data_IF_147774090026
#
_entry.id   IF_147774090026
#
_cell.length_a   1.000
_cell.length_b   1.000
_cell.length_c   1.000
_cell.angle_alpha   90.00
_cell.angle_beta   90.00
_cell.angle_gamma   90.00
#
_symmetry.space_group_name_H-M   'P 1'
#
loop_
_entity.id
_entity.type
_entity.pdbx_description
1 polymer ?
#
# COMPACT_ATOMS: atom_id res chain seq x y z
N UNK A 1 37.04 78.76 -18.54
CA UNK A 1 36.98 79.26 -17.03
C UNK A 1 36.16 80.21 -16.73
N UNK A 2 34.59 80.26 -16.27
CA UNK A 2 34.34 81.35 -15.83
C UNK A 2 33.77 80.67 -14.65
N UNK A 3 34.48 81.15 -13.65
CA UNK A 3 34.17 81.27 -12.15
C UNK A 3 32.97 81.79 -11.32
N UNK A 4 31.67 81.44 -11.93
CA UNK A 4 30.56 82.07 -11.34
C UNK A 4 30.71 82.02 -9.68
N UNK A 5 30.55 83.02 -9.09
CA UNK A 5 30.35 83.52 -7.55
C UNK A 5 29.17 83.67 -7.42
N UNK A 6 28.68 82.48 -6.74
CA UNK A 6 27.01 82.20 -6.38
C UNK A 6 27.23 83.05 -5.25
N UNK A 7 26.63 83.93 -5.12
CA UNK A 7 26.17 84.95 -4.46
C UNK A 7 24.76 84.14 -3.78
N UNK A 8 25.11 83.41 -2.38
CA UNK A 8 24.84 82.82 -1.61
C UNK A 8 23.41 83.89 -0.82
N UNK A 9 22.59 83.35 -1.76
CA UNK A 9 21.20 84.17 -1.49
C UNK A 9 20.83 84.16 -0.07
N UNK A 10 21.26 84.94 0.96
CA UNK A 10 21.06 84.78 2.25
C UNK A 10 19.39 85.03 2.09
N UNK A 11 18.89 84.36 2.16
CA UNK A 11 17.32 84.31 2.27
C UNK A 11 17.10 84.39 3.74
N UNK A 12 16.63 85.95 4.40
CA UNK A 12 15.96 86.20 5.54
C UNK A 12 15.80 85.11 5.98
N UNK A 13 16.18 84.33 7.35
CA UNK A 13 15.70 83.76 8.22
C UNK A 13 14.27 84.22 9.25
N UNK A 14 12.99 84.28 8.69
CA UNK A 14 12.15 85.18 9.37
C UNK A 14 11.64 83.69 10.26
N UNK A 15 12.44 83.59 11.60
CA UNK A 15 11.97 83.20 12.83
C UNK A 15 10.34 83.32 12.96
N UNK A 16 9.91 82.14 12.72
CA UNK A 16 8.44 81.91 13.60
C UNK A 16 8.26 81.66 15.14
N UNK A 17 7.88 82.09 15.89
CA UNK A 17 7.87 81.65 17.25
C UNK A 17 6.93 81.13 17.62
N UNK A 18 6.44 79.62 17.73
CA UNK A 18 4.96 79.06 17.64
C UNK A 18 4.21 79.12 18.96
N UNK A 19 4.91 79.13 19.72
CA UNK A 19 4.87 79.44 21.50
C UNK A 19 5.29 80.28 22.37
N UNK A 20 4.95 80.89 23.28
CA UNK A 20 5.69 81.73 24.20
C UNK A 20 5.00 81.38 25.72
N UNK A 21 5.62 80.82 26.80
CA UNK A 21 4.97 80.09 27.85
C UNK A 21 3.66 81.38 28.26
N UNK A 22 2.89 80.72 28.87
CA UNK A 22 1.17 82.00 29.53
C UNK A 22 1.58 82.17 31.04
N UNK A 23 2.99 82.19 31.77
CA UNK A 23 3.30 82.29 32.97
C UNK A 23 4.60 83.33 32.94
N UNK A 24 4.75 83.84 31.40
CA UNK A 24 5.53 85.19 31.82
C UNK A 24 5.62 86.64 31.66
N UNK A 25 6.14 86.76 33.14
CA UNK A 25 5.70 88.23 33.34
C UNK A 25 6.12 89.32 32.81
N UNK A 26 4.94 89.86 31.73
CA UNK A 26 5.26 90.83 30.90
C UNK A 26 6.00 92.16 31.33
N UNK A 27 5.98 92.51 33.05
CA UNK A 27 6.30 93.84 33.16
C UNK A 27 7.97 93.42 33.69
N UNK A 28 8.72 92.37 33.64
CA UNK A 28 9.90 92.36 34.16
C UNK A 28 10.97 93.48 33.78
N UNK A 29 10.88 93.72 32.56
CA UNK A 29 11.96 94.69 32.22
C UNK A 29 11.90 95.82 32.61
N UNK A 30 10.64 96.45 33.69
CA UNK A 30 10.82 97.71 33.84
C UNK A 30 11.78 97.78 35.35
N UNK A 31 12.12 96.68 35.97
CA UNK A 31 12.74 96.60 37.46
C UNK A 31 14.42 96.60 36.83
N UNK A 32 14.53 96.16 35.57
CA UNK A 32 15.79 95.58 35.22
C UNK A 32 17.11 96.64 34.66
N UNK A 33 17.89 96.92 35.65
CA UNK A 33 18.82 97.79 35.23
C UNK A 33 20.05 97.71 34.08
N UNK A 34 20.22 96.26 34.11
CA UNK A 34 21.26 95.22 32.95
C UNK A 34 20.49 94.65 32.36
N UNK A 35 21.20 94.32 31.53
CA UNK A 35 20.82 94.34 30.31
C UNK A 35 21.29 92.39 30.58
N UNK A 36 19.88 91.66 30.21
CA UNK A 36 20.01 89.91 30.46
C UNK A 36 20.63 89.31 30.09
N UNK A 37 21.49 89.77 28.79
CA UNK A 37 22.20 88.89 27.73
C UNK A 37 23.63 89.18 28.49
N UNK A 38 23.62 90.22 28.39
CA UNK A 38 25.13 90.64 28.55
C UNK A 38 25.94 91.44 30.04
N UNK A 39 24.75 91.49 30.73
CA UNK A 39 24.92 92.20 32.21
C UNK A 39 25.27 93.75 32.33
N UNK A 40 25.61 94.29 30.67
CA UNK A 40 25.94 95.38 30.85
C UNK A 40 24.94 96.88 31.17
N UNK A 41 25.09 97.86 32.43
CA UNK A 41 23.96 98.73 32.60
C UNK A 41 23.59 99.35 31.38
N UNK A 42 22.25 99.83 31.88
CA UNK A 42 21.44 100.56 30.57
C UNK A 42 21.56 102.41 31.52
N UNK A 43 21.67 103.28 30.62
CA UNK A 43 21.90 104.47 30.63
C UNK A 43 20.71 105.35 31.73
N UNK A 44 20.92 105.60 33.08
CA UNK A 44 20.29 106.31 33.65
C UNK A 44 20.37 108.04 32.88
N UNK A 45 19.12 108.56 33.14
CA UNK A 45 19.12 110.13 32.29
C UNK A 45 20.86 111.00 32.41
N UNK A 46 21.04 111.13 31.05
CA UNK A 46 22.66 111.50 31.49
C UNK A 46 24.00 110.91 30.88
N UNK A 47 24.18 110.13 30.48
CA UNK A 47 25.57 109.29 30.24
C UNK A 47 25.08 108.25 29.28
N UNK A 48 25.95 108.40 28.42
CA UNK A 48 26.02 107.86 27.06
C UNK A 48 26.49 106.74 27.50
N UNK A 49 25.72 105.16 28.04
CA UNK A 49 25.66 104.05 28.07
C UNK A 49 24.54 103.40 27.16
N UNK A 50 24.22 102.55 26.14
CA UNK A 50 23.64 101.71 25.40
C UNK A 50 22.31 101.76 25.81
N UNK A 51 21.45 101.97 25.21
CA UNK A 51 19.44 101.95 24.53
C UNK A 51 19.16 100.83 25.65
N UNK A 52 17.84 100.64 26.71
CA UNK A 52 17.30 99.75 26.88
C UNK A 52 16.09 99.55 25.46
N UNK A 53 16.31 98.01 25.67
CA UNK A 53 15.52 97.75 24.71
C UNK A 53 14.34 96.45 25.37
N UNK A 54 13.15 96.37 24.98
CA UNK A 54 12.34 94.68 25.51
C UNK A 54 12.73 93.63 24.48
N UNK A 55 12.74 92.86 24.94
CA UNK A 55 12.40 91.29 24.07
C UNK A 55 11.13 91.42 24.17
N UNK A 56 10.37 91.09 23.17
CA UNK A 56 8.61 91.21 23.16
C UNK A 56 8.24 89.19 23.14
N UNK A 57 8.93 88.49 23.56
CA UNK A 57 9.26 87.28 23.59
C UNK A 57 9.58 86.45 25.05
N UNK A 58 10.29 87.19 26.08
CA UNK A 58 10.71 87.11 27.08
C UNK A 58 10.46 88.49 28.59
N UNK A 59 9.85 89.13 27.50
CA UNK A 59 9.88 90.25 28.36
C UNK A 59 11.29 91.19 29.16
N UNK A 60 12.18 90.43 29.21
CA UNK A 60 13.46 91.10 29.79
C UNK A 60 13.94 92.24 28.97
N UNK A 61 15.00 93.24 29.45
CA UNK A 61 15.66 93.88 29.48
C UNK A 61 16.39 93.83 28.43
N UNK A 62 17.14 94.30 27.23
CA UNK A 62 18.38 93.65 26.05
C UNK A 62 18.80 95.18 25.74
N UNK A 63 20.17 95.03 25.90
CA UNK A 63 20.95 96.11 24.39
C UNK A 63 20.76 96.10 23.22
N UNK A 64 20.92 97.24 22.55
CA UNK A 64 20.67 96.73 20.91
C UNK A 64 21.55 96.04 20.86
N UNK A 65 22.91 95.46 21.02
CA UNK A 65 23.73 94.56 20.28
C UNK A 65 23.00 93.28 20.39
N UNK A 66 22.59 92.67 21.87
CA UNK A 66 22.16 91.65 22.64
C UNK A 66 20.45 90.91 21.59
N UNK A 67 19.81 92.12 21.14
CA UNK A 67 18.39 91.89 20.13
C UNK A 67 18.63 92.84 19.06
N UNK A 68 19.37 92.26 18.28
CA UNK A 68 19.59 92.95 16.90
C UNK A 68 18.53 92.35 16.06
N UNK A 69 17.93 91.44 16.07
CA UNK A 69 16.31 90.35 15.13
C UNK A 69 15.64 90.81 15.68
N UNK A 70 14.52 90.88 14.72
CA UNK A 70 13.38 90.31 14.92
C UNK A 70 12.33 89.10 14.67
N UNK A 71 11.22 88.44 15.32
CA UNK A 71 11.15 87.54 14.76
C UNK A 71 9.17 87.42 14.56
N UNK A 72 8.76 86.81 14.07
CA UNK A 72 7.04 86.65 14.32
C UNK A 72 6.94 86.69 15.21
N UNK A 73 5.55 86.92 16.22
CA UNK A 73 5.36 87.07 17.69
C UNK A 73 4.34 86.18 17.57
N UNK A 74 4.30 84.93 18.07
CA UNK A 74 3.16 84.14 17.75
C UNK A 74 1.23 84.90 18.19
N UNK A 75 1.18 85.50 19.17
CA UNK A 75 0.32 85.95 19.47
C UNK A 75 -0.35 87.42 18.36
N UNK A 76 0.62 88.50 18.43
CA UNK A 76 0.47 89.70 17.47
C UNK A 76 0.71 89.12 16.27
N UNK A 77 1.38 88.14 15.87
CA UNK A 77 1.50 87.26 14.40
C UNK A 77 2.15 88.97 13.68
N UNK A 78 3.30 90.11 14.45
CA UNK A 78 3.78 91.42 13.68
C UNK A 78 5.26 90.77 14.07
N UNK A 79 6.32 91.12 13.34
CA UNK A 79 7.91 90.99 13.99
C UNK A 79 8.15 91.84 14.52
N UNK A 80 8.07 91.31 15.69
CA UNK A 80 8.80 91.95 17.33
C UNK A 80 10.39 91.54 17.43
N UNK A 81 10.78 92.52 18.24
CA UNK A 81 12.30 92.39 18.67
C UNK A 81 12.27 91.48 19.73
N UNK A 82 13.32 90.01 19.27
CA UNK A 82 13.82 89.15 20.05
C UNK A 82 15.09 89.26 20.49
N UNK A 83 15.01 88.76 21.36
CA UNK A 83 16.58 88.77 22.28
C UNK A 83 17.75 87.75 22.10
N UNK A 84 18.74 87.57 21.64
CA UNK A 84 19.78 86.55 21.05
C UNK A 84 19.17 85.07 21.81
N UNK A 85 19.04 84.71 22.74
CA UNK A 85 18.86 83.76 24.12
C UNK A 85 17.36 83.40 23.44
N UNK A 86 16.53 83.84 23.28
CA UNK A 86 15.21 83.15 23.01
C UNK A 86 15.36 82.71 21.16
N UNK A 87 16.05 83.90 20.63
CA UNK A 87 16.25 83.40 18.99
C UNK A 87 16.81 82.60 18.98
N UNK A 88 17.77 82.12 19.53
CA UNK A 88 19.08 80.95 19.44
C UNK A 88 17.57 79.54 20.03
N UNK A 89 17.37 79.83 21.15
CA UNK A 89 16.48 78.99 21.43
C UNK A 89 15.29 78.03 20.68
N UNK A 90 14.78 78.92 20.22
CA UNK A 90 13.33 79.40 19.02
C UNK A 90 13.80 78.67 18.05
N UNK A 91 15.11 79.06 17.20
CA UNK A 91 15.61 78.41 16.37
C UNK A 91 16.20 76.96 16.50
N UNK A 92 16.49 76.45 17.36
CA UNK A 92 17.27 74.94 17.63
C UNK A 92 15.66 74.12 17.88
N UNK A 93 14.70 74.76 18.71
CA UNK A 93 13.39 74.08 18.52
C UNK A 93 12.34 74.06 16.95
N UNK A 94 13.05 74.76 16.31
CA UNK A 94 12.71 74.88 15.13
C UNK A 94 12.97 73.57 14.38
N UNK A 95 14.63 74.01 14.22
CA UNK A 95 15.33 72.83 13.35
C UNK A 95 15.38 71.65 14.01
N UNK A 96 15.05 71.15 15.18
CA UNK A 96 14.96 69.56 15.46
C UNK A 96 13.66 69.15 15.34
N UNK A 97 12.25 69.78 15.49
CA UNK A 97 11.20 69.43 15.01
C UNK A 97 11.24 68.90 13.56
N UNK A 98 11.79 70.22 12.81
CA UNK A 98 11.39 69.72 11.28
C UNK A 98 12.57 68.14 10.97
N UNK A 99 13.77 68.27 11.71
CA UNK A 99 14.87 67.44 11.73
C UNK A 99 13.86 66.06 12.40
N UNK A 100 13.16 66.17 13.14
CA UNK A 100 12.42 65.05 14.25
C UNK A 100 11.24 64.15 12.70
N UNK A 101 10.40 65.37 12.11
CA UNK A 101 9.59 65.17 11.06
C UNK A 101 10.63 64.32 10.06
N UNK A 102 11.24 64.58 9.46
CA UNK A 102 12.37 64.14 8.34
C UNK A 102 12.91 62.56 8.71
N UNK A 103 13.45 62.86 10.13
CA UNK A 103 13.67 60.99 10.70
C UNK A 103 12.55 60.28 10.95
N UNK A 104 11.55 60.93 11.01
CA UNK A 104 10.02 59.95 11.21
C UNK A 104 9.62 59.71 9.45
N UNK A 105 9.66 60.66 8.80
CA UNK A 105 9.45 59.99 7.50
C UNK A 105 10.39 59.14 6.95
N UNK A 106 11.52 59.12 7.00
CA UNK A 106 12.84 57.98 6.61
C UNK A 106 12.66 56.66 7.46
N UNK A 107 12.44 56.97 8.70
CA UNK A 107 12.40 55.68 9.12
C UNK A 107 10.78 54.57 8.99
N UNK A 108 9.79 55.56 8.68
CA UNK A 108 8.87 55.02 8.06
C UNK A 108 8.74 54.29 6.61
N UNK A 109 9.49 55.25 6.02
CA UNK A 109 9.69 54.59 4.29
C UNK A 109 10.97 52.90 3.98
N UNK A 110 11.52 53.61 5.82
CA UNK A 110 12.48 52.19 5.61
C UNK A 110 11.65 50.88 6.46
N UNK A 111 10.26 51.11 7.47
CA UNK A 111 10.22 50.01 7.83
C UNK A 111 9.26 49.32 6.32
N UNK A 112 8.65 50.51 5.79
CA UNK A 112 7.72 49.85 4.62
C UNK A 112 8.40 48.94 3.46
N UNK A 113 9.83 49.30 2.89
CA UNK A 113 10.70 48.97 2.69
C UNK A 113 10.88 47.15 3.11
N UNK A 114 11.49 46.87 4.35
CA UNK A 114 11.61 46.11 4.88
C UNK A 114 10.48 45.10 4.70
N UNK A 115 9.14 45.52 5.22
CA UNK A 115 7.67 45.20 5.30
C UNK A 115 7.51 44.15 3.84
N UNK A 116 7.86 45.04 2.78
CA UNK A 116 7.39 44.05 1.24
C UNK A 116 8.56 43.53 1.46
N UNK A 117 9.92 43.78 1.09
CA UNK A 117 10.80 42.92 1.22
C UNK A 117 10.83 41.09 1.60
N UNK A 118 10.36 41.30 2.79
CA UNK A 118 9.96 40.74 3.94
C UNK A 118 8.16 39.77 3.35
N UNK A 119 7.35 40.38 2.76
CA UNK A 119 6.03 40.08 2.29
C UNK A 119 6.38 39.29 1.08
N UNK A 120 7.27 39.66 0.35
CA UNK A 120 8.02 38.91 -0.81
C UNK A 120 8.78 38.08 -0.96
N UNK A 121 9.86 37.63 0.25
CA UNK A 121 9.98 36.51 0.41
C UNK A 121 9.02 35.64 0.86
N UNK A 122 8.60 35.53 1.97
CA UNK A 122 7.68 34.42 2.97
C UNK A 122 6.83 34.13 1.63
N UNK A 123 6.33 34.96 0.58
CA UNK A 123 5.44 34.74 -0.34
C UNK A 123 6.48 33.62 -1.73
N UNK A 124 7.61 34.05 -1.72
CA UNK A 124 7.84 33.13 -2.72
C UNK A 124 9.02 31.77 -1.84
N UNK A 125 8.90 32.08 -0.36
CA UNK A 125 9.12 30.89 0.19
C UNK A 125 7.26 29.41 0.03
N UNK A 126 6.37 30.25 0.29
CA UNK A 126 4.87 29.80 0.40
C UNK A 126 4.65 28.75 -0.93
N UNK A 127 5.02 29.72 -2.25
CA UNK A 127 4.87 28.95 -3.54
C UNK A 127 5.76 27.89 -4.02
N UNK A 128 7.15 27.72 -3.45
CA UNK A 128 8.00 26.83 -3.14
C UNK A 128 7.47 25.66 -2.54
N UNK A 129 7.00 25.93 -1.36
CA UNK A 129 6.39 24.83 -0.49
C UNK A 129 5.24 24.39 -1.23
N UNK A 130 4.38 25.14 -1.83
CA UNK A 130 3.30 24.60 -2.54
C UNK A 130 3.61 23.70 -3.72
N UNK A 131 4.61 24.37 -4.59
CA UNK A 131 5.13 23.75 -5.73
C UNK A 131 5.65 22.27 -5.20
N UNK A 132 6.46 22.16 -4.37
CA UNK A 132 6.82 20.86 -3.57
C UNK A 132 5.75 19.59 -3.46
N UNK A 133 4.71 20.29 -2.71
CA UNK A 133 4.01 19.29 -2.15
C UNK A 133 2.80 18.86 -3.11
N UNK A 134 2.51 19.91 -4.64
CA UNK A 134 2.33 19.20 -5.86
C UNK A 134 2.60 18.15 -6.64
N UNK A 135 3.93 18.43 -6.20
CA UNK A 135 5.39 17.50 -6.79
C UNK A 135 4.95 16.25 -6.22
N UNK A 136 5.02 16.00 -4.50
CA UNK A 136 4.52 15.23 -3.93
C UNK A 136 3.58 14.51 -4.51
N UNK A 137 2.23 15.05 -4.12
CA UNK A 137 0.99 14.37 -4.76
C UNK A 137 1.23 13.80 -5.39
N UNK A 138 1.73 14.46 -6.95
CA UNK A 138 1.64 13.78 -8.59
C UNK A 138 2.37 12.33 -8.10
N UNK A 139 3.36 12.70 -7.24
CA UNK A 139 4.50 11.63 -7.19
C UNK A 139 3.01 10.04 -6.88
N UNK A 140 2.51 10.15 -5.67
CA UNK A 140 1.78 9.21 -5.33
C UNK A 140 0.63 8.77 -5.48
N UNK A 141 0.36 10.06 -6.51
CA UNK A 141 -0.73 9.51 -7.18
C UNK A 141 -0.53 8.26 -8.45
N UNK A 142 0.50 8.86 -9.10
CA UNK A 142 1.19 7.95 -10.06
C UNK A 142 1.26 6.38 -9.33
N UNK A 143 2.22 6.29 -8.23
CA UNK A 143 2.35 5.07 -6.93
C UNK A 143 1.29 4.36 -7.35
N UNK A 144 -0.34 5.31 -6.57
CA UNK A 144 -0.89 4.43 -6.61
C UNK A 144 -1.65 4.02 -8.35
N UNK A 145 -1.76 4.79 -8.87
CA UNK A 145 -1.93 4.30 -10.10
C UNK A 145 -1.48 3.10 -10.40
N UNK A 146 -0.11 2.86 -10.64
CA UNK A 146 0.40 1.98 -10.64
C UNK A 146 0.35 0.14 -9.80
N UNK A 147 0.13 0.43 -8.69
CA UNK A 147 -0.35 -0.34 -7.84
C UNK A 147 -1.68 -1.03 -7.62
N UNK A 148 -3.04 -0.08 -8.34
CA UNK A 148 -3.99 -0.17 -8.82
C UNK A 148 -3.98 -1.46 -10.15
N UNK A 149 -3.36 -0.76 -11.29
CA UNK A 149 -3.16 -1.94 -11.95
C UNK A 149 -2.43 -3.18 -11.87
N UNK A 150 -1.64 -3.43 -10.56
CA UNK A 150 -0.96 -4.58 -10.62
C UNK A 150 -1.93 -5.26 -9.70
N UNK A 151 -2.72 -4.71 -8.80
CA UNK A 151 -3.86 -5.65 -8.00
C UNK A 151 -4.49 -5.69 -8.98
N UNK A 152 -5.39 -5.50 -10.36
CA UNK A 152 -6.19 -5.62 -11.22
C UNK A 152 -5.63 -7.03 -12.04
N UNK A 153 -4.40 -6.43 -12.39
CA UNK A 153 -3.37 -7.89 -12.87
C UNK A 153 -3.58 -9.16 -12.27
N UNK A 154 -3.34 -8.88 -11.13
CA UNK A 154 -3.57 -10.08 -10.31
C UNK A 154 -4.98 -11.15 -10.25
N UNK A 155 -5.21 -10.27 -10.06
CA UNK A 155 -7.10 -10.20 -9.60
C UNK A 155 -7.59 -11.21 -11.03
N UNK A 156 -6.93 -10.74 -11.83
CA UNK A 156 -7.59 -11.57 -13.06
C UNK A 156 -6.45 -12.59 -13.43
N UNK A 157 -5.47 -12.88 -12.80
CA UNK A 157 -4.55 -14.03 -12.89
C UNK A 157 -5.03 -15.29 -11.94
N UNK A 158 -5.57 -14.59 -10.79
CA UNK A 158 -6.29 -15.17 -9.82
C UNK A 158 -7.72 -16.13 -10.30
N UNK A 159 -8.54 -15.39 -10.74
CA UNK A 159 -9.35 -15.75 -11.66
C UNK A 159 -9.15 -16.49 -12.96
N UNK A 160 -8.36 -16.80 -13.60
CA UNK A 160 -7.51 -17.31 -14.46
C UNK A 160 -7.51 -18.74 -14.17
N UNK A 161 -6.50 -18.87 -12.86
CA UNK A 161 -6.20 -19.86 -12.18
C UNK A 161 -7.43 -20.90 -11.88
N UNK A 162 -8.45 -20.17 -11.03
CA UNK A 162 -9.04 -21.02 -10.04
C UNK A 162 -10.01 -21.35 -11.59
N UNK A 163 -10.57 -20.77 -12.60
CA UNK A 163 -11.56 -21.67 -13.43
C UNK A 163 -10.50 -22.89 -13.74
N UNK A 164 -9.07 -22.88 -14.53
CA UNK A 164 -8.58 -23.99 -14.51
C UNK A 164 -8.42 -25.03 -13.62
N UNK A 165 -8.10 -24.73 -12.74
CA UNK A 165 -8.02 -25.78 -11.37
C UNK A 165 -9.50 -26.25 -10.92
N UNK A 166 -10.44 -25.20 -11.28
CA UNK A 166 -11.79 -25.69 -11.08
C UNK A 166 -12.57 -27.34 -12.15
N UNK A 167 -11.30 -26.67 -13.40
CA UNK A 167 -11.76 -27.45 -14.69
C UNK A 167 -11.08 -28.66 -14.30
N UNK A 168 -9.83 -28.58 -13.93
CA UNK A 168 -8.94 -30.15 -13.95
C UNK A 168 -9.97 -31.09 -12.58
N UNK A 169 -10.23 -30.48 -11.75
CA UNK A 169 -11.33 -30.73 -10.63
C UNK A 169 -12.33 -31.65 -10.70
N UNK A 170 -13.38 -31.09 -11.53
CA UNK A 170 -14.08 -31.66 -12.63
C UNK A 170 -14.15 -32.85 -13.43
N UNK A 171 -13.00 -32.60 -14.18
CA UNK A 171 -12.23 -34.11 -15.20
C UNK A 171 -11.78 -34.67 -14.14
N UNK A 172 -11.16 -34.03 -13.08
CA UNK A 172 -11.06 -35.67 -11.87
C UNK A 172 -11.81 -36.44 -11.20
N UNK A 173 -12.98 -35.18 -10.89
CA UNK A 173 -14.25 -35.62 -10.24
C UNK A 173 -15.03 -36.95 -11.01
N UNK A 174 -15.03 -36.46 -12.34
CA UNK A 174 -15.99 -37.50 -13.23
C UNK A 174 -14.99 -38.90 -13.89
N UNK A 175 -13.91 -38.87 -13.68
CA UNK A 175 -12.89 -39.81 -13.78
C UNK A 175 -12.81 -40.89 -12.74
N UNK A 176 -13.13 -39.89 -11.60
CA UNK A 176 -13.19 -40.62 -9.94
C UNK A 176 -14.73 -41.60 -9.89
N UNK A 177 -15.30 -40.80 -10.68
CA UNK A 177 -16.69 -41.55 -10.74
C UNK A 177 -17.07 -42.52 -11.68
N UNK A 178 -16.71 -42.50 -12.90
CA UNK A 178 -16.40 -43.57 -14.09
C UNK A 178 -15.45 -44.80 -13.40
N UNK A 179 -14.15 -44.75 -12.09
CA UNK A 179 -13.53 -45.84 -11.51
C UNK A 179 -14.35 -45.94 -10.76
N UNK A 180 -15.17 -45.63 -9.43
CA UNK A 180 -16.47 -46.24 -8.96
C UNK A 180 -17.19 -47.27 -9.44
N UNK A 181 -17.91 -46.13 -10.60
CA UNK A 181 -18.92 -47.74 -11.06
C UNK A 181 -18.04 -49.04 -11.66
N UNK A 182 -17.03 -48.79 -12.80
CA UNK A 182 -16.08 -50.12 -12.99
C UNK A 182 -15.73 -50.77 -11.54
N UNK A 183 -15.25 -50.30 -10.62
CA UNK A 183 -15.13 -51.07 -9.35
C UNK A 183 -16.02 -51.86 -8.70
N UNK A 184 -17.40 -51.15 -8.72
CA UNK A 184 -18.96 -51.74 -8.14
C UNK A 184 -19.14 -52.93 -9.68
N UNK A 185 -19.07 -52.49 -10.89
CA UNK A 185 -19.24 -53.41 -11.73
C UNK A 185 -18.26 -54.97 -11.31
N UNK A 186 -17.37 -55.19 -11.05
CA UNK A 186 -15.91 -55.71 -10.89
C UNK A 186 -17.00 -57.12 -9.52
N UNK A 187 -16.94 -56.23 -8.74
CA UNK A 187 -17.31 -56.88 -7.64
C UNK A 187 -19.08 -57.27 -7.68
N UNK A 188 -19.71 -57.09 -8.34
CA UNK A 188 -21.02 -57.58 -8.88
C UNK A 188 -20.55 -59.08 -9.40
N UNK A 189 -19.44 -59.00 -10.62
CA UNK A 189 -19.33 -60.13 -11.49
C UNK A 189 -18.16 -61.11 -10.40
N UNK A 190 -17.60 -60.38 -9.71
CA UNK A 190 -16.25 -61.24 -8.51
C UNK A 190 -17.94 -62.17 -7.32
N UNK A 191 -19.14 -61.57 -7.26
CA UNK A 191 -20.22 -62.43 -6.73
C UNK A 191 -21.01 -63.06 -7.63
N UNK A 192 -20.56 -63.12 -7.98
CA UNK A 192 -21.02 -64.40 -9.56
C UNK A 192 -20.26 -65.64 -10.05
N UNK A 193 -19.39 -65.19 -10.00
CA UNK A 193 -17.85 -66.15 -9.98
C UNK A 193 -17.94 -66.90 -8.79
N UNK A 194 -18.09 -66.22 -7.89
CA UNK A 194 -18.49 -67.10 -6.49
C UNK A 194 -19.47 -67.96 -6.38
N UNK A 195 -20.21 -67.73 -6.55
CA UNK A 195 -21.70 -68.36 -6.49
C UNK A 195 -21.25 -69.86 -7.74
N UNK A 196 -20.78 -69.42 -8.95
CA UNK A 196 -20.83 -70.52 -10.01
C UNK A 196 -19.51 -71.31 -9.76
N UNK A 197 -18.61 -71.02 -9.08
CA UNK A 197 -17.37 -71.65 -8.51
C UNK A 197 -18.26 -72.51 -7.16
N UNK A 198 -18.73 -72.55 -6.56
CA UNK A 198 -19.54 -73.36 -5.36
C UNK A 198 -20.54 -74.16 -6.31
N UNK A 199 -21.19 -73.60 -7.29
CA UNK A 199 -21.87 -74.99 -7.93
C UNK A 199 -20.76 -75.81 -8.63
N UNK A 200 -19.84 -75.62 -9.29
CA UNK A 200 -18.79 -76.30 -9.43
C UNK A 200 -18.17 -77.53 -8.34
N UNK A 201 -17.90 -77.03 -7.30
CA UNK A 201 -17.56 -77.69 -6.30
C UNK A 201 -17.81 -78.65 -5.74
N UNK A 202 -19.25 -78.19 -5.94
CA UNK A 202 -20.99 -79.49 -5.26
C UNK A 202 -21.07 -79.96 -6.05
N UNK A 203 -21.15 -80.07 -7.90
CA UNK A 203 -20.93 -80.52 -9.06
C UNK A 203 -19.85 -82.26 -8.89
N UNK A 204 -18.58 -81.84 -8.81
CA UNK A 204 -17.51 -82.32 -8.53
C UNK A 204 -17.45 -83.52 -7.53
N UNK A 205 -18.04 -82.88 -6.39
CA UNK A 205 -18.17 -83.79 -5.06
C UNK A 205 -19.17 -84.77 -5.02
N UNK A 206 -20.21 -84.29 -5.90
CA UNK A 206 -21.10 -85.64 -6.24
C UNK A 206 -21.24 -86.66 -7.42
N UNK A 207 -20.48 -86.02 -8.48
CA UNK A 207 -19.55 -86.46 -9.41
C UNK A 207 -18.52 -87.76 -8.71
N UNK A 208 -17.73 -87.39 -7.60
CA UNK A 208 -16.91 -88.36 -7.04
C UNK A 208 -17.33 -89.23 -5.84
N UNK A 209 -18.39 -89.07 -5.31
CA UNK A 209 -19.26 -89.66 -5.20
C UNK A 209 -19.92 -90.63 -5.79
N UNK A 210 -20.46 -90.49 -6.77
CA UNK A 210 -20.94 -91.21 -7.96
C UNK A 210 -20.03 -92.64 -8.77
N UNK A 211 -18.54 -91.40 -9.35
CA UNK A 211 -17.07 -92.62 -9.40
C UNK A 211 -16.84 -93.78 -8.24
N UNK A 212 -16.58 -93.39 -6.98
CA UNK A 212 -17.06 -94.49 -6.28
C UNK A 212 -18.35 -94.98 -5.97
N UNK A 213 -19.04 -95.23 -5.92
CA UNK A 213 -20.54 -96.01 -6.36
C UNK A 213 -20.29 -96.87 -7.39
N UNK A 214 -19.66 -96.56 -8.67
CA UNK A 214 -19.69 -96.78 -9.52
C UNK A 214 -18.65 -98.25 -9.33
N UNK A 215 -17.22 -97.90 -9.11
CA UNK A 215 -16.41 -98.35 -8.61
C UNK A 215 -16.29 -99.74 -7.93
N UNK A 216 -17.61 -99.31 -6.81
CA UNK A 216 -17.85 -100.66 -6.06
C UNK A 216 -18.81 -101.61 -6.55
N UNK A 217 -19.66 -101.01 -7.53
CA UNK A 217 -20.31 -101.85 -8.09
C UNK A 217 -19.53 -102.69 -9.84
N UNK A 218 -18.75 -102.04 -9.90
CA UNK A 218 -17.51 -102.99 -10.48
C UNK A 218 -16.71 -104.06 -10.13
N UNK A 219 -16.09 -103.69 -9.14
CA UNK A 219 -15.44 -104.61 -7.99
C UNK A 219 -16.56 -106.09 -7.49
N UNK A 220 -18.01 -105.36 -7.65
CA UNK A 220 -18.79 -106.81 -7.01
C UNK A 220 -19.04 -107.40 -8.45
N UNK A 221 -19.75 -106.84 -9.43
CA UNK A 221 -19.50 -107.36 -10.62
C UNK A 221 -18.82 -108.56 -11.06
N UNK A 222 -17.39 -107.70 -10.70
CA UNK A 222 -15.86 -108.67 -10.79
C UNK A 222 -15.84 -109.92 -10.58
N UNK A 223 -16.18 -109.71 -8.92
CA UNK A 223 -16.16 -111.14 -7.78
C UNK A 223 -16.93 -111.50 -8.76
N UNK A 224 -18.40 -111.34 -9.06
CA UNK A 224 -19.59 -112.36 -9.81
C UNK A 224 -19.03 -113.07 -10.69
N UNK A 225 -18.46 -112.24 -11.81
CA UNK A 225 -18.06 -112.87 -13.14
C UNK A 225 -17.07 -114.25 -12.51
N UNK A 226 -15.89 -113.49 -11.61
CA UNK A 226 -14.57 -114.78 -11.30
C UNK A 226 -15.66 -116.15 -10.39
N UNK A 227 -16.72 -115.69 -9.84
CA UNK A 227 -17.63 -116.78 -9.03
C UNK A 227 -18.00 -117.87 -10.37
N UNK A 228 -18.86 -116.79 -10.95
CA UNK A 228 -19.79 -117.70 -12.53
C UNK A 228 -18.47 -118.78 -12.86
N UNK A 229 -17.00 -118.05 -13.60
CA UNK A 229 -15.83 -118.35 -14.27
C UNK A 229 -15.75 -119.97 -13.46
N UNK A 230 -15.54 -119.57 -12.02
CA UNK A 230 -15.10 -120.60 -11.26
C UNK A 230 -16.67 -122.29 -10.98
N UNK A 231 -17.62 -121.68 -11.27
CA UNK A 231 -18.81 -122.62 -11.65
C UNK A 231 -18.86 -123.42 -13.04
N UNK A 232 -18.43 -122.45 -13.94
CA UNK A 232 -18.29 -122.78 -14.97
C UNK A 232 -17.23 -123.55 -15.84
N UNK A 233 -15.79 -123.71 -15.04
CA UNK A 233 -14.73 -124.05 -14.74
C UNK A 233 -15.42 -126.39 -14.08
N UNK A 234 -16.19 -126.00 -13.21
CA UNK A 234 -17.00 -126.85 -12.32
C UNK A 234 -17.77 -127.79 -13.05
N UNK A 235 -18.80 -127.16 -14.00
CA UNK A 235 -19.61 -127.90 -14.77
C UNK A 235 -18.59 -128.20 -15.89
N UNK A 236 -17.70 -127.65 -16.42
CA UNK A 236 -17.34 -128.17 -17.36
C UNK A 236 -16.76 -129.63 -16.96
N UNK A 237 -15.43 -129.65 -15.86
CA UNK A 237 -15.10 -130.96 -15.30
C UNK A 237 -15.80 -131.99 -15.18
N UNK A 238 -16.91 -131.10 -15.09
CA UNK A 238 -18.47 -132.60 -14.39
C UNK A 238 -18.37 -132.99 -15.47
N UNK A 239 -18.65 -132.34 -16.68
CA UNK A 239 -19.21 -132.76 -18.01
C UNK A 239 -18.03 -133.54 -19.17
N UNK A 240 -16.89 -133.34 -18.28
CA UNK A 240 -15.77 -134.04 -19.17
C UNK A 240 -15.34 -135.24 -18.33
N UNK A 241 -16.05 -135.88 -16.95
CA UNK A 241 -16.14 -136.89 -16.13
C UNK A 241 -17.35 -137.62 -16.92
N UNK A 242 -18.73 -137.02 -16.50
CA UNK A 242 -19.43 -137.75 -17.78
C UNK A 242 -19.08 -138.60 -19.01
N UNK A 243 -18.85 -137.36 -19.50
CA UNK A 243 -18.06 -138.14 -21.44
C UNK A 243 -17.10 -138.88 -20.89
N UNK A 244 -16.30 -139.00 -19.85
CA UNK A 244 -15.00 -139.80 -19.66
C UNK A 244 -16.47 -141.51 -19.07
N UNK A 245 -16.92 -141.19 -18.37
CA UNK A 245 -17.92 -142.29 -17.93
C UNK A 245 -19.02 -142.85 -19.33
N UNK A 246 -19.29 -142.02 -20.11
CA UNK A 246 -19.94 -142.47 -21.19
C UNK A 246 -18.95 -143.00 -22.56
N UNK A 247 -17.80 -143.01 -22.43
CA UNK A 247 -16.68 -143.57 -23.07
C UNK A 247 -16.31 -144.78 -23.01
N UNK A 248 -16.56 -145.09 -20.95
CA UNK A 248 -15.95 -146.49 -19.88
C UNK A 248 -17.40 -147.36 -20.18
N UNK A 249 -18.68 -146.91 -20.50
CA UNK A 249 -19.99 -147.93 -20.29
C UNK A 249 -20.36 -148.21 -21.84
N UNK A 250 -19.21 -147.84 -22.91
CA UNK A 250 -19.26 -148.23 -24.62
C UNK A 250 -18.08 -149.58 -24.66
N UNK A 251 -18.10 -150.19 -23.95
CA UNK A 251 -17.46 -151.94 -24.53
C UNK A 251 -18.33 -153.06 -23.96
N UNK A 252 -19.31 -153.20 -25.12
CA UNK A 252 -20.24 -154.34 -25.22
C UNK A 252 -19.62 -154.58 -26.01
N UNK A 253 -19.27 -156.01 -26.54
CA UNK A 253 -19.19 -156.53 -27.50
C UNK A 253 -19.75 -156.78 -28.61
N UNK A 254 -19.41 -157.65 -29.63
CA UNK A 254 -19.98 -158.45 -31.01
C UNK A 254 -20.36 -157.32 -31.78
N UNK A 255 -20.48 -158.35 -33.02
CA UNK A 255 -19.45 -158.78 -33.84
C UNK A 255 -19.72 -157.57 -35.59
N UNK A 256 -18.92 -157.85 -36.64
CA UNK A 256 -18.98 -157.91 -38.01
C UNK A 256 -20.00 -157.88 -38.90
N UNK A 257 -19.85 -157.52 -39.91
CA UNK A 257 -19.01 -157.47 -41.15
C UNK A 257 -18.59 -156.79 -42.24
N UNK A 258 -17.67 -157.44 -42.83
CA UNK A 258 -17.65 -156.88 -44.19
C UNK A 258 -17.92 -156.05 -45.42
N UNK A 259 -17.62 -154.94 -45.99
CA UNK A 259 -17.81 -154.78 -47.45
C UNK A 259 -17.64 -153.16 -47.71
N UNK A 260 -16.77 -152.77 -48.91
CA UNK A 260 -17.05 -151.93 -50.34
C UNK A 260 -16.74 -150.66 -49.50
N UNK A 261 -15.73 -150.03 -50.54
CA UNK A 261 -14.91 -149.79 -51.38
C UNK A 261 -16.10 -148.15 -51.96
N UNK A 262 -15.67 -147.18 -51.70
CA UNK A 262 -15.80 -146.72 -52.98
C UNK A 262 -14.76 -145.18 -52.76
N UNK A 263 -14.07 -144.79 -53.48
CA UNK A 263 -13.00 -143.54 -53.81
C UNK A 263 -13.75 -142.35 -54.15
N UNK A 264 -13.24 -141.26 -53.42
CA UNK A 264 -13.07 -140.03 -54.51
C UNK A 264 -12.69 -138.31 -53.43
N UNK A 265 -11.08 -138.49 -54.49
CA UNK A 265 -11.43 -136.89 -54.77
C UNK A 265 -10.77 -136.01 -53.09
N UNK A 266 -9.55 -135.74 -52.92
CA UNK A 266 -8.91 -134.48 -53.90
C UNK A 266 -9.50 -133.33 -54.67
N UNK A 267 -8.94 -132.25 -54.33
CA UNK A 267 -8.96 -131.01 -55.28
C UNK A 267 -8.95 -129.54 -54.55
N UNK A 268 -7.91 -128.66 -54.34
CA UNK A 268 -6.75 -128.19 -54.81
C UNK A 268 -5.89 -127.84 -53.89
#
# INVERSE_FOLDING_TARGET
MGEEETRVDISLVILKVKTIPDDIDKKVSKAESNCIICGIPFSKKGSSQTSKHVCRFCYHACCAACSPLTAIHPESNGSERICLKCYTSHLKASVDEENEKKNQEVIRDQIETIQRETIELHTKELEKIKEDSRNQERHYKDQISKLNTEIQDRESRIMSMSFEENKKLSEKDQSISKFIKEMKDIEEKGKEYEKSNKALENQNSNLENEHKNLQTQFKNLETFNTNLGKENKILQDKMKNLQNELDHKGKIYTPEPKTGCMNSCIIY
#
